data_IF_505124309683
#
_entry.id   IF_505124309683
#
_cell.length_a   1.000
_cell.length_b   1.000
_cell.length_c   1.000
_cell.angle_alpha   90.00
_cell.angle_beta   90.00
_cell.angle_gamma   90.00
#
_symmetry.space_group_name_H-M   'P 1'
#
loop_
_entity.id
_entity.type
_entity.pdbx_description
1 polymer ?
#
# COMPACT_ATOMS: atom_id res chain seq x y z
N UNK A 1 -20.48 13.01 4.34
CA UNK A 1 -18.90 12.24 4.69
C UNK A 1 -17.97 11.23 3.76
N UNK A 2 -17.32 11.92 2.79
CA UNK A 2 -16.76 11.00 2.15
C UNK A 2 -16.05 10.26 3.21
N UNK A 3 -16.10 8.90 3.12
CA UNK A 3 -15.19 8.22 4.44
C UNK A 3 -13.80 8.51 4.11
N UNK A 4 -12.80 8.62 5.25
CA UNK A 4 -11.76 8.43 4.69
C UNK A 4 -10.98 7.30 5.06
N UNK A 5 -11.87 6.89 4.63
CA UNK A 5 -11.55 4.81 4.51
C UNK A 5 -10.90 4.46 3.07
N UNK A 6 -9.43 3.78 3.33
CA UNK A 6 -8.86 3.54 2.25
C UNK A 6 -9.19 2.01 2.00
N UNK A 7 -9.36 2.16 -0.28
CA UNK A 7 -9.87 1.05 -0.82
C UNK A 7 -8.22 0.77 -1.44
N UNK A 8 -8.48 -1.03 -1.15
CA UNK A 8 -7.02 -1.42 -2.24
C UNK A 8 -7.79 -2.58 -3.04
N UNK A 9 -7.83 -2.37 -4.28
CA UNK A 9 -7.73 -3.06 -5.37
C UNK A 9 -6.74 -4.06 -5.79
N UNK A 10 -7.32 -5.52 -5.05
CA UNK A 10 -6.69 -6.33 -5.83
C UNK A 10 -7.99 -7.52 -5.38
N UNK A 11 -9.12 -7.44 -5.40
CA UNK A 11 -10.35 -7.70 -4.79
C UNK A 11 -11.45 -6.89 -4.38
N UNK A 12 -12.78 -7.30 -4.29
CA UNK A 12 -13.76 -6.76 -3.72
C UNK A 12 -13.79 -6.33 -2.18
N UNK A 13 -13.41 -5.10 -2.20
CA UNK A 13 -13.09 -5.05 -0.32
C UNK A 13 -12.49 -4.35 -0.16
N UNK A 14 -12.37 -3.84 1.67
CA UNK A 14 -11.02 -4.03 2.68
C UNK A 14 -10.12 -4.90 2.54
N UNK A 15 -8.76 -4.69 2.59
CA UNK A 15 -7.85 -5.34 2.65
C UNK A 15 -6.62 -5.31 4.03
N UNK A 16 -6.95 -6.41 4.75
CA UNK A 16 -5.96 -6.16 5.87
C UNK A 16 -4.49 -6.02 5.92
N UNK A 17 -4.39 -5.92 7.15
CA UNK A 17 -2.52 -5.36 7.30
C UNK A 17 -2.03 -7.08 6.67
N UNK A 18 -2.48 -8.18 6.92
CA UNK A 18 -2.12 -9.42 6.83
C UNK A 18 -1.91 -9.96 5.31
N UNK A 19 -3.49 -9.17 4.39
CA UNK A 19 -3.11 -9.87 3.10
C UNK A 19 -2.69 -8.59 1.92
N UNK A 20 -2.08 -7.09 2.80
CA UNK A 20 -0.95 -6.17 2.01
C UNK A 20 0.03 -6.72 2.32
N UNK A 21 0.17 -7.75 3.63
CA UNK A 21 1.86 -8.20 3.55
C UNK A 21 1.87 -9.39 2.26
N UNK A 22 0.71 -10.33 2.71
CA UNK A 22 0.91 -11.59 1.94
C UNK A 22 0.91 -11.59 0.25
N UNK A 23 0.23 -9.85 -0.19
CA UNK A 23 0.37 -9.72 -1.35
C UNK A 23 1.91 -8.91 -2.15
N UNK A 24 2.42 -8.42 -0.92
CA UNK A 24 4.36 -8.39 -0.89
C UNK A 24 4.95 -9.79 -1.39
N UNK A 25 4.58 -10.42 -0.31
CA UNK A 25 5.52 -11.49 -0.17
C UNK A 25 5.46 -12.36 -1.50
N UNK A 26 4.18 -12.30 -1.94
CA UNK A 26 3.77 -12.96 -3.53
C UNK A 26 4.02 -12.81 -3.90
N UNK A 27 4.91 -11.29 -4.32
CA UNK A 27 5.15 -10.20 -5.45
C UNK A 27 3.87 -10.03 -6.24
N UNK A 28 2.88 -9.70 -5.90
CA UNK A 28 1.93 -9.27 -6.34
C UNK A 28 1.98 -7.57 -6.26
N UNK A 29 1.32 -7.23 -7.93
CA UNK A 29 1.41 -5.80 -8.10
C UNK A 29 -0.12 -5.10 -7.57
N UNK A 30 -0.52 -3.91 -7.13
CA UNK A 30 -1.67 -3.34 -6.77
C UNK A 30 -1.62 -1.88 -6.25
N UNK A 31 -3.43 -1.28 -6.75
CA UNK A 31 -3.30 0.01 -6.33
C UNK A 31 -4.18 0.07 -4.96
N UNK A 32 -4.66 1.12 -4.51
CA UNK A 32 -5.54 1.55 -3.37
C UNK A 32 -5.96 2.75 -3.72
N UNK A 33 -6.86 3.33 -3.30
CA UNK A 33 -7.11 5.02 -3.48
C UNK A 33 -7.33 5.40 -1.48
N UNK A 34 -6.51 6.25 -1.22
CA UNK A 34 -7.18 7.17 -0.03
C UNK A 34 -6.88 8.57 -0.17
N UNK A 35 -8.51 9.26 -0.19
CA UNK A 35 -8.37 10.62 -0.18
C UNK A 35 -9.03 11.16 -1.71
N UNK A 36 -9.30 10.32 -2.29
CA UNK A 36 -9.44 10.00 -3.68
C UNK A 36 -8.20 10.75 -4.58
N UNK A 37 -7.01 10.40 -4.25
CA UNK A 37 -6.11 9.42 -4.41
C UNK A 37 -5.40 8.39 -4.88
N UNK A 38 -4.97 7.48 -6.18
CA UNK A 38 -4.43 6.64 -6.16
C UNK A 38 -3.02 6.22 -5.92
N UNK A 39 -2.99 5.45 -4.85
CA UNK A 39 -1.37 4.92 -4.37
C UNK A 39 -1.38 3.69 -5.45
N UNK A 40 -0.18 2.97 -5.88
CA UNK A 40 0.60 2.21 -6.64
C UNK A 40 1.87 1.26 -6.38
N UNK A 41 1.20 0.63 -5.59
CA UNK A 41 2.43 -0.87 -5.31
C UNK A 41 3.00 -1.70 -6.25
N UNK A 42 4.16 -2.21 -6.43
CA UNK A 42 4.86 -2.95 -7.44
C UNK A 42 5.49 -3.71 -6.84
N UNK A 43 6.05 -4.66 -7.11
CA UNK A 43 6.91 -5.89 -6.71
C UNK A 43 7.75 -6.73 -7.89
N UNK A 44 8.76 -6.40 -7.88
CA UNK A 44 10.17 -6.56 -9.12
C UNK A 44 9.79 -8.27 -8.75
N UNK A 45 9.88 -9.27 -9.42
CA UNK A 45 9.28 -10.44 -9.68
C UNK A 45 10.58 -11.37 -9.49
N UNK A 46 11.84 -10.27 -10.39
CA UNK A 46 13.22 -10.68 -10.32
C UNK A 46 14.13 -10.39 -9.58
N UNK A 47 13.86 -9.49 -8.75
CA UNK A 47 14.67 -8.70 -7.62
C UNK A 47 14.08 -8.28 -5.97
N UNK A 48 12.48 -9.05 -6.20
CA UNK A 48 11.82 -8.07 -4.74
C UNK A 48 11.99 -7.23 -4.81
N UNK A 49 12.60 -6.03 -5.53
CA UNK A 49 12.57 -4.74 -4.76
C UNK A 49 10.93 -4.26 -4.72
N UNK A 50 10.75 -3.75 -4.23
CA UNK A 50 8.96 -2.16 -3.83
C UNK A 50 9.76 -1.01 -4.43
N UNK A 51 8.42 -0.76 -5.21
CA UNK A 51 7.88 0.56 -5.22
C UNK A 51 6.46 0.40 -4.78
N UNK A 52 6.63 2.15 -4.27
CA UNK A 52 5.27 2.47 -3.79
C UNK A 52 5.31 3.92 -4.36
N UNK A 53 3.61 4.33 -4.56
CA UNK A 53 3.81 6.30 -4.61
C UNK A 53 3.00 6.47 -5.44
N UNK A 54 2.12 7.62 -5.58
CA UNK A 54 1.08 8.08 -5.90
C UNK A 54 1.15 7.86 -6.90
N UNK A 55 0.24 7.39 -7.94
CA UNK A 55 0.01 7.40 -9.18
C UNK A 55 0.14 8.51 -10.01
N UNK A 56 1.17 8.13 -11.10
CA UNK A 56 1.74 9.03 -11.85
C UNK A 56 2.89 10.34 -11.18
N UNK A 57 2.94 9.89 -9.94
CA UNK A 57 4.38 10.51 -9.48
C UNK A 57 5.76 9.49 -9.50
N UNK A 58 7.03 9.69 -9.31
CA UNK A 58 7.87 8.58 -9.58
C UNK A 58 7.49 8.07 -7.75
N UNK A 59 7.46 6.77 -7.93
CA UNK A 59 7.63 6.02 -7.01
C UNK A 59 9.20 6.20 -6.27
N UNK A 60 8.78 5.63 -4.84
CA UNK A 60 10.05 5.79 -3.68
C UNK A 60 10.45 3.87 -3.66
N UNK A 61 11.46 3.34 -3.69
CA UNK A 61 12.09 2.06 -3.91
C UNK A 61 12.18 1.57 -2.52
N UNK A 62 11.93 0.86 -1.91
CA UNK A 62 12.01 -0.63 -0.95
C UNK A 62 12.57 -1.40 -1.14
N UNK A 63 13.25 -2.10 0.12
CA UNK A 63 14.15 -2.97 -0.19
C UNK A 63 13.20 -4.80 0.42
N UNK A 64 12.40 -4.09 1.30
CA UNK A 64 11.66 -5.02 2.22
C UNK A 64 10.35 -4.43 2.49
N UNK A 65 8.88 -5.60 2.80
CA UNK A 65 8.10 -5.12 3.27
C UNK A 65 8.41 -4.37 4.45
N UNK A 66 9.18 -4.98 5.62
CA UNK A 66 9.40 -4.15 6.70
C UNK A 66 10.06 -2.61 6.66
N UNK A 67 10.90 -2.40 5.66
CA UNK A 67 11.50 -1.03 5.37
C UNK A 67 10.47 0.08 4.65
N UNK A 68 9.52 -0.69 3.59
CA UNK A 68 8.06 -0.04 2.92
C UNK A 68 7.32 0.15 4.60
N UNK A 69 6.87 -0.59 5.09
CA UNK A 69 5.69 -0.24 6.44
C UNK A 69 6.48 0.72 7.85
N UNK A 70 8.25 1.01 7.86
CA UNK A 70 9.04 2.07 8.72
C UNK A 70 8.88 3.51 7.81
N UNK A 71 9.44 3.20 6.94
CA UNK A 71 9.38 4.65 6.22
C UNK A 71 8.69 5.20 5.14
N UNK A 72 7.41 4.50 4.80
CA UNK A 72 6.36 4.94 3.94
C UNK A 72 5.27 5.81 4.86
N UNK A 73 5.36 7.10 3.94
CA UNK A 73 4.39 7.86 4.44
C UNK A 73 3.30 8.04 3.06
N UNK A 74 1.55 7.97 3.20
CA UNK A 74 0.97 8.32 2.30
C UNK A 74 -0.15 9.78 3.46
N UNK A 75 0.54 11.09 2.79
CA UNK A 75 -0.32 12.19 3.09
C UNK A 75 0.54 12.60 4.81
N UNK A 76 1.26 12.41 4.25
CA UNK A 76 1.95 12.26 6.36
C UNK A 76 1.47 12.03 7.28
N UNK A 77 1.09 10.32 6.83
CA UNK A 77 0.93 9.50 7.76
C UNK A 77 1.75 8.14 7.34
N UNK A 78 2.11 7.29 8.85
CA UNK A 78 2.72 6.02 8.27
C UNK A 78 1.64 5.29 7.74
N UNK A 79 1.85 4.39 6.87
CA UNK A 79 1.52 3.05 5.79
C UNK A 79 0.89 2.43 7.14
N UNK A 80 1.69 1.48 7.64
CA UNK A 80 1.49 0.86 8.74
C UNK A 80 -0.20 1.44 9.75
N UNK A 81 -0.04 2.28 10.36
CA UNK A 81 -0.93 3.16 10.78
C UNK A 81 -2.10 3.05 10.41
N UNK A 82 -2.66 3.41 8.70
CA UNK A 82 -3.19 4.14 7.95
C UNK A 82 -3.78 1.89 7.83
N UNK A 83 -3.36 1.55 7.60
CA UNK A 83 -3.66 -0.12 7.04
C UNK A 83 -4.35 -0.88 8.56
N UNK A 84 -3.81 -0.48 9.70
CA UNK A 84 -4.40 -1.04 11.10
C UNK A 84 -5.81 -0.17 11.41
N UNK A 85 -6.07 1.07 11.05
CA UNK A 85 -7.08 2.17 11.47
C UNK A 85 -8.10 1.54 10.39
N UNK A 86 -7.91 1.09 8.85
CA UNK A 86 -8.72 0.45 7.65
C UNK A 86 -8.95 -0.65 8.47
N UNK A 87 -8.43 -1.74 8.77
CA UNK A 87 -8.84 -2.85 9.28
C UNK A 87 -9.72 -3.36 10.69
N UNK A 88 -9.99 -1.98 11.47
CA UNK A 88 -11.20 -1.86 12.02
C UNK A 88 -12.48 -1.19 11.92
N UNK A 89 -12.20 -0.75 10.85
CA UNK A 89 -13.51 -0.21 10.39
C UNK A 89 -14.92 -0.45 9.24
#
# INVERSE_FOLDING_TARGET
MISDKMQIFLGDGFMTVEDFKNAIEVRRDFDFIYRGKRYVVNVSRKSGEITFGEEYLIPKKFESYRHLMAECLVEGRNLLDLLCDCSFS
#
